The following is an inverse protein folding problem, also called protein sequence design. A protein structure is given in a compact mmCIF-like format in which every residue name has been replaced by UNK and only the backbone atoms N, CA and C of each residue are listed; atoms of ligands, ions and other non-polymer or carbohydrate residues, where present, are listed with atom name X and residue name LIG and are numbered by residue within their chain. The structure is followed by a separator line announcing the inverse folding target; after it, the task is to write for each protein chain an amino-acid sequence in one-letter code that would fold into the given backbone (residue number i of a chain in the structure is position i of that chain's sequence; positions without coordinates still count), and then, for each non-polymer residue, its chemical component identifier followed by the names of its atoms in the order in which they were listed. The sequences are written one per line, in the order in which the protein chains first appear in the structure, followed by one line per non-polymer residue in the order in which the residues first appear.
data_IF_479092591492
#
_entry.id   IF_479092591492
#
_cell.length_a   1.000
_cell.length_b   1.000
_cell.length_c   1.000
_cell.angle_alpha   90.00
_cell.angle_beta   90.00
_cell.angle_gamma   90.00
#
_symmetry.space_group_name_H-M   'P 1'
#
loop_
_entity.id
_entity.type
_entity.pdbx_description
1 polymer ?
#
# COMPACT_ATOMS: atom_id res chain seq x y z
N UNK A 1 5.92 12.20 0.52
CA UNK A 1 4.62 11.21 0.71
C UNK A 1 5.40 11.28 2.68
N UNK A 2 3.89 11.16 2.97
CA UNK A 2 4.40 10.65 5.08
C UNK A 2 4.93 9.81 5.29
N UNK A 3 5.56 9.93 6.43
CA UNK A 3 6.51 8.97 7.21
C UNK A 3 5.21 7.60 7.53
N UNK A 4 4.29 7.97 7.92
CA UNK A 4 3.26 6.99 7.94
C UNK A 4 2.00 7.02 7.85
N UNK A 5 0.65 5.89 7.10
CA UNK A 5 -0.34 6.13 6.78
C UNK A 5 -1.03 5.72 7.59
N UNK A 6 -2.33 6.02 7.41
CA UNK A 6 -3.67 5.19 7.61
C UNK A 6 -4.37 4.83 7.21
N UNK A 7 -4.97 3.86 7.03
CA UNK A 7 -6.43 3.11 6.33
C UNK A 7 -7.83 3.64 7.06
N UNK A 8 -8.59 3.90 6.73
CA UNK A 8 -9.75 3.98 7.33
C UNK A 8 -11.04 2.91 6.37
N UNK A 9 -11.51 2.39 6.70
CA UNK A 9 -12.66 1.46 5.58
C UNK A 9 -13.68 1.31 6.83
N UNK A 10 -14.79 1.52 6.39
CA UNK A 10 -16.08 1.24 6.99
C UNK A 10 -16.23 1.74 8.01
N UNK A 11 -15.69 3.00 8.57
CA UNK A 11 -15.67 3.70 9.97
C UNK A 11 -14.54 3.03 11.02
N UNK A 12 -13.96 1.86 10.29
CA UNK A 12 -12.65 1.20 11.10
C UNK A 12 -11.55 1.63 10.67
N UNK A 13 -10.53 1.65 11.91
CA UNK A 13 -9.27 2.08 11.32
C UNK A 13 -8.52 0.44 10.69
N UNK A 14 -8.44 0.26 9.82
CA UNK A 14 -8.05 -1.01 9.37
C UNK A 14 -6.64 -1.11 9.18
N UNK A 15 -5.45 0.19 9.28
CA UNK A 15 -4.10 0.09 9.45
C UNK A 15 -3.71 1.59 9.87
N UNK A 16 -2.61 1.59 10.81
CA UNK A 16 -2.52 2.47 10.80
C UNK A 16 -0.28 2.23 11.34
N UNK A 17 0.59 2.89 10.53
CA UNK A 17 2.01 2.57 10.78
C UNK A 17 3.04 3.07 9.56
N UNK A 18 4.35 2.86 10.30
CA UNK A 18 4.91 2.96 8.92
C UNK A 18 4.51 3.25 7.06
N UNK A 19 4.64 3.91 6.62
CA UNK A 19 4.06 3.75 5.14
C UNK A 19 4.66 2.29 5.04
N UNK A 20 5.65 1.40 5.15
CA UNK A 20 6.58 0.71 4.74
C UNK A 20 5.19 -0.77 4.99
N UNK A 21 4.60 -0.83 6.21
CA UNK A 21 3.69 -1.90 6.54
C UNK A 21 2.50 -1.95 5.65
N UNK A 22 1.97 -0.39 5.27
CA UNK A 22 0.50 -0.54 4.58
C UNK A 22 0.85 -0.86 2.90
N UNK A 23 2.38 -0.67 2.44
CA UNK A 23 2.43 -0.94 1.29
C UNK A 23 3.04 -2.22 0.59
N UNK A 24 3.57 -3.09 2.48
CA UNK A 24 3.80 -4.42 1.71
C UNK A 24 2.80 -5.60 2.40
N UNK A 25 1.88 -4.67 2.78
CA UNK A 25 0.23 -5.39 3.42
C UNK A 25 -0.15 -6.23 2.42
N UNK A 26 -0.42 -7.78 2.81
CA UNK A 26 -1.42 -8.75 1.97
C UNK A 26 -3.09 -8.77 2.44
N UNK A 27 -3.33 -7.78 3.17
CA UNK A 27 -4.71 -7.37 3.69
C UNK A 27 -5.53 -6.88 2.61
N UNK A 28 -6.69 -7.63 1.96
CA UNK A 28 -7.53 -7.95 0.54
C UNK A 28 -7.76 -6.25 0.09
N UNK A 29 -8.46 -5.55 1.66
CA UNK A 29 -8.65 -4.08 1.84
C UNK A 29 -7.36 -3.23 1.19
N UNK A 30 -6.62 -3.60 2.05
CA UNK A 30 -4.70 -2.33 1.67
C UNK A 30 -4.81 -2.66 0.45
N UNK A 31 -4.84 -4.06 -0.20
CA UNK A 31 -4.34 -4.25 -2.04
C UNK A 31 -5.12 -3.73 -2.42
N UNK A 32 -6.38 -3.85 -2.44
CA UNK A 32 -6.79 -3.47 -3.56
C UNK A 32 -6.91 -2.24 -4.05
N UNK A 33 -6.91 -1.21 -2.64
CA UNK A 33 -6.68 -0.02 -2.69
C UNK A 33 -5.71 0.46 -3.63
N UNK A 34 -4.47 -0.17 -3.16
CA UNK A 34 -3.12 0.38 -3.62
C UNK A 34 -3.22 0.18 -5.19
N UNK A 35 -3.68 -1.13 -5.46
CA UNK A 35 -3.03 -1.31 -7.26
C UNK A 35 -4.50 -0.38 -7.61
N UNK A 36 -5.56 -0.12 -7.04
CA UNK A 36 -6.63 0.50 -7.56
C UNK A 36 -8.13 -0.67 -8.72
N UNK A 37 -7.65 -1.52 -7.70
CA UNK A 37 -8.29 -2.61 -8.50
C UNK A 37 -10.10 -3.10 -8.02
N UNK A 38 -10.84 -2.82 -9.37
CA UNK A 38 -12.29 -3.15 -9.18
C UNK A 38 -12.78 -4.37 -8.82
N UNK A 39 -11.92 -5.44 -8.32
CA UNK A 39 -12.82 -6.61 -7.79
C UNK A 39 -12.12 -6.69 -6.15
N UNK A 40 -12.58 -7.13 -5.32
CA UNK A 40 -12.43 -7.16 -3.81
C UNK A 40 -13.41 -6.96 -2.94
N UNK A 41 -12.85 -6.57 -1.87
CA UNK A 41 -13.76 -6.50 -0.31
C UNK A 41 -14.21 -4.98 -0.85
N UNK A 42 -13.69 -3.73 -1.56
CA UNK A 42 -13.89 -2.33 -1.44
C UNK A 42 -15.09 -2.42 -2.64
N UNK A 43 -16.49 -2.45 -2.22
CA UNK A 43 -17.62 -2.20 -3.54
C UNK A 43 -17.41 -0.96 -3.86
N UNK A 44 -17.11 -0.48 -5.30
CA UNK A 44 -17.55 0.38 -5.89
C UNK A 44 -18.67 0.97 -6.19
N UNK A 45 -19.43 0.62 -6.16
CA UNK A 45 -20.80 0.71 -5.44
C UNK A 45 -21.13 0.59 -3.90
N UNK A 46 -22.49 1.65 -3.91
CA UNK A 46 -23.76 1.08 -2.69
C UNK A 46 -24.27 0.17 -3.34
N UNK A 47 -24.65 -0.55 -4.11
CA UNK A 47 -25.42 -1.76 -4.49
C UNK A 47 -24.89 -3.06 -4.86
N UNK A 48 -23.44 -3.01 -4.75
CA UNK A 48 -22.64 -4.27 -4.56
C UNK A 48 -22.85 -5.26 -4.13
N UNK A 49 -23.69 -6.75 -4.40
CA UNK A 49 -24.75 -7.54 -3.86
C UNK A 49 -23.05 -8.32 -2.76
N UNK A 50 -23.79 -8.56 -1.65
CA UNK A 50 -22.70 -9.68 -0.81
C UNK A 50 -22.87 -10.80 -1.35
N UNK A 51 -23.49 -11.37 -2.64
CA UNK A 51 -22.72 -12.44 -3.33
C UNK A 51 -22.11 -12.46 -4.38
N UNK A 52 -21.82 -11.26 -4.69
CA UNK A 52 -20.62 -10.73 -5.81
C UNK A 52 -19.72 -10.39 -5.05
N UNK A 53 -19.62 -9.76 -3.78
CA UNK A 53 -18.26 -9.92 -3.00
C UNK A 53 -17.93 -11.01 -2.31
N UNK A 54 -18.79 -12.02 -2.22
CA UNK A 54 -18.44 -13.38 -1.58
C UNK A 54 -17.09 -14.29 -2.85
N UNK A 55 -18.26 -14.07 -4.27
CA UNK A 55 -17.82 -15.09 -5.30
C UNK A 55 -16.07 -14.41 -5.67
N UNK A 56 -15.68 -12.88 -5.49
CA UNK A 56 -14.81 -12.48 -5.66
C UNK A 56 -13.43 -12.61 -4.85
N UNK A 57 -14.26 -12.79 -3.21
CA UNK A 57 -13.57 -13.12 -2.61
C UNK A 57 -12.08 -14.03 -2.55
N UNK A 58 -11.84 -15.03 -3.16
CA UNK A 58 -11.00 -15.56 -3.45
C UNK A 58 -10.47 -15.84 -5.05
N UNK A 59 -10.70 -14.53 -5.20
CA UNK A 59 -9.64 -13.77 -6.79
C UNK A 59 -7.94 -13.44 -6.43
N UNK A 60 -7.38 -13.79 -6.99
CA UNK A 60 -5.90 -14.13 -6.64
C UNK A 60 -5.72 -12.11 -7.06
N UNK A 61 -5.36 -11.60 -5.90
CA UNK A 61 -5.24 -10.09 -6.34
C UNK A 61 -3.67 -9.73 -6.97
N UNK A 62 -3.57 -8.92 -8.30
CA UNK A 62 -2.14 -8.85 -8.35
C UNK A 62 -1.15 -8.73 -7.72
N UNK A 63 -0.06 -8.44 -7.46
CA UNK A 63 0.93 -8.10 -7.19
C UNK A 63 1.37 -7.00 -6.73
N UNK A 64 1.83 -6.83 -5.36
CA UNK A 64 1.63 -5.29 -4.90
C UNK A 64 3.28 -4.53 -6.12
N UNK A 65 2.54 -3.01 -6.07
CA UNK A 65 3.65 -2.74 -6.40
C UNK A 65 5.01 -2.16 -5.90
N UNK A 66 6.18 -2.05 -6.40
CA UNK A 66 7.02 -1.62 -5.84
C UNK A 66 6.68 -0.58 -4.77
N UNK A 67 7.51 -0.17 -3.96
CA UNK A 67 7.17 0.76 -3.09
C UNK A 67 8.63 1.70 -3.37
N UNK A 68 8.53 3.06 -3.79
CA UNK A 68 9.07 4.15 -3.86
C UNK A 68 10.15 4.81 -2.96
N UNK A 69 11.17 5.03 -3.31
CA UNK A 69 12.01 6.11 -2.20
C UNK A 69 11.34 7.43 -1.54
N UNK A 70 11.40 7.15 -0.59
CA UNK A 70 10.58 8.53 0.24
C UNK A 70 11.43 9.96 -0.31
N UNK A 71 10.32 10.64 -0.94
CA UNK A 71 10.74 11.51 -1.14
C UNK A 71 11.39 12.56 0.59
N UNK A 72 12.75 13.34 0.28
CA UNK A 72 13.64 14.08 1.45
C UNK A 72 12.84 15.31 1.59
N UNK A 73 12.59 16.24 2.88
CA UNK A 73 12.16 17.00 3.01
C UNK A 73 12.95 18.55 2.45
N UNK A 74 12.51 19.51 1.73
CA UNK A 74 13.30 20.64 0.44
C UNK A 74 14.04 21.25 1.88
N UNK A 75 13.58 21.39 3.14
CA UNK A 75 15.29 21.54 3.83
C UNK A 75 16.66 21.07 4.27
N UNK A 76 16.56 19.53 3.51
CA UNK A 76 17.32 18.48 3.98
C UNK A 76 17.76 18.04 5.31
N UNK A 77 16.64 18.80 6.20
CA UNK A 77 16.25 17.94 7.56
C UNK A 77 15.47 17.00 7.89
N UNK A 78 16.05 15.68 7.96
CA UNK A 78 15.34 14.49 8.05
C UNK A 78 14.01 14.73 9.11
N UNK A 79 13.50 14.66 9.05
CA UNK A 79 11.81 14.63 9.90
C UNK A 79 11.87 13.31 10.92
N UNK A 80 11.55 13.78 11.90
CA UNK A 80 11.44 12.66 13.54
C UNK A 80 11.42 11.54 13.20
N UNK A 81 10.25 11.35 12.16
CA UNK A 81 9.96 10.27 12.12
C UNK A 81 10.18 9.48 10.84
N UNK A 82 11.26 10.15 9.88
CA UNK A 82 11.65 9.52 8.85
C UNK A 82 12.58 8.39 9.13
N UNK A 83 12.16 7.14 8.66
CA UNK A 83 13.21 5.80 8.27
C UNK A 83 13.82 5.70 7.38
N UNK A 84 14.96 5.04 7.27
CA UNK A 84 15.38 4.55 6.22
C UNK A 84 14.71 3.07 5.19
N UNK A 85 14.83 3.59 4.38
CA UNK A 85 14.41 2.59 3.16
C UNK A 85 14.35 1.43 3.85
N UNK A 86 13.05 0.64 3.49
CA UNK A 86 13.26 -1.13 3.95
C UNK A 86 13.69 -1.42 5.00
N UNK A 87 13.44 -0.28 6.22
CA UNK A 87 14.01 -0.85 7.35
C UNK A 87 12.95 -1.52 8.31
N UNK A 88 11.61 -0.99 8.09
CA UNK A 88 10.28 -1.62 8.67
C UNK A 88 10.12 -3.14 8.28
N UNK A 89 10.58 -3.04 6.94
CA UNK A 89 10.12 -4.76 6.14
C UNK A 89 11.56 -5.67 6.78
N UNK A 90 12.77 -5.07 7.28
CA UNK A 90 13.85 -6.24 7.51
C UNK A 90 13.49 -6.06 9.01
N UNK A 91 13.17 -5.01 9.83
CA UNK A 91 12.52 -5.42 11.04
C UNK A 91 12.06 -6.34 11.68
N UNK A 92 10.69 -6.76 10.72
CA UNK A 92 9.63 -7.38 10.72
C UNK A 92 9.42 -8.91 9.69
N UNK A 93 10.99 -9.00 9.30
CA UNK A 93 11.26 -10.40 8.06
C UNK A 93 9.94 -10.13 6.75
N UNK A 94 9.36 -8.82 6.88
CA UNK A 94 8.50 -8.66 5.54
C UNK A 94 9.28 -8.94 4.54
N UNK A 95 9.37 -9.26 3.38
CA UNK A 95 9.65 -8.95 1.95
C UNK A 95 9.16 -8.70 1.44
N UNK A 96 9.59 -7.18 0.65
CA UNK A 96 9.20 -5.96 0.42
C UNK A 96 8.67 -6.53 -1.55
N UNK A 97 7.96 -5.96 -2.51
CA UNK A 97 7.44 -6.41 -3.40
C UNK A 97 8.84 -6.10 -4.36
N UNK A 98 9.03 -6.67 -5.22
CA UNK A 98 10.69 -6.70 -6.33
C UNK A 98 10.46 -5.39 -6.85
N UNK A 99 11.60 -4.74 -6.77
CA UNK A 99 11.57 -3.33 -7.54
C UNK A 99 11.77 -2.09 -6.51
N UNK A 100 11.38 -2.93 -5.06
CA UNK A 100 11.12 -1.46 -3.81
C UNK A 100 12.34 -0.97 -3.73
N UNK A 101 12.21 0.10 -3.48
CA UNK A 101 13.89 1.20 -3.16
C UNK A 101 14.82 1.33 -4.15
N UNK A 102 14.39 0.94 -4.88
CA UNK A 102 15.52 1.14 -6.20
C UNK A 102 15.59 3.10 -6.59
N UNK A 103 16.28 3.46 -7.00
CA UNK A 103 16.45 4.95 -7.67
C UNK A 103 16.26 5.54 -8.84
N UNK A 104 15.75 4.34 -9.97
CA UNK A 104 15.88 4.23 -11.00
C UNK A 104 14.04 3.66 -11.80
N UNK A 105 13.13 4.21 -11.12
CA UNK A 105 11.82 4.83 -10.41
C UNK A 105 11.31 5.55 -11.26
N UNK A 106 11.38 5.56 -12.78
CA UNK A 106 10.82 6.26 -13.58
C UNK A 106 9.42 6.10 -13.35
N UNK A 107 8.79 7.00 -13.19
CA UNK A 107 6.91 7.29 -13.06
C UNK A 107 6.66 6.96 -14.38
N UNK A 108 6.39 5.54 -14.40
CA UNK A 108 5.62 5.00 -16.02
C UNK A 108 4.59 6.87 -16.00
N UNK A 109 4.69 7.34 -16.44
CA UNK A 109 3.70 8.58 -17.46
C UNK A 109 2.96 7.38 -18.10
N UNK A 110 1.58 7.09 -17.74
CA UNK A 110 0.66 6.07 -18.64
C UNK A 110 0.52 6.54 -19.73
N UNK A 111 0.08 5.35 -20.30
CA UNK A 111 0.21 5.35 -21.78
C UNK A 111 -1.56 5.09 -22.07
#
# INVERSE_FOLDING_TARGET
MPDNIGLLYHKHLAMFGPREMLLSSEEPVVRQFLNAQRVGPIGMSEEKDADELAAEADQELPPLPPIPLQLEPSNGIPRRSQREPGAWCREHGVTPPPGSFEENMTMTTGA
#
